data_IF_354643983354
#
_entry.id   IF_354643983354
#
_cell.length_a   1.000
_cell.length_b   1.000
_cell.length_c   1.000
_cell.angle_alpha   90.00
_cell.angle_beta   90.00
_cell.angle_gamma   90.00
#
_symmetry.space_group_name_H-M   'P 1'
#
loop_
_entity.id
_entity.type
_entity.pdbx_description
1 polymer ?
#
# COMPACT_ATOMS: atom_id res chain seq x y z
N UNK A 1 -8.45 -3.95 0.28
CA UNK A 1 -8.95 -5.88 -0.36
C UNK A 1 -9.24 -6.21 0.97
N UNK A 2 -10.66 -7.08 1.13
CA UNK A 2 -10.96 -7.46 2.47
C UNK A 2 -10.43 -9.28 2.37
N UNK A 3 -9.32 -9.69 2.78
CA UNK A 3 -9.07 -11.37 2.98
C UNK A 3 -9.51 -12.40 3.75
N UNK A 4 -9.74 -13.12 3.32
CA UNK A 4 -9.20 -14.46 4.17
C UNK A 4 -8.40 -15.48 3.93
N UNK A 5 -7.70 -15.82 5.56
CA UNK A 5 -6.42 -15.83 5.70
C UNK A 5 -5.52 -14.84 4.82
N UNK A 6 -4.96 -15.28 3.91
CA UNK A 6 -3.83 -14.77 2.93
C UNK A 6 -4.50 -14.44 1.71
N UNK A 7 -5.90 -14.77 1.10
CA UNK A 7 -6.42 -14.60 0.19
C UNK A 7 -7.45 -13.29 0.40
N UNK A 8 -7.11 -12.83 -0.79
CA UNK A 8 -8.29 -11.55 -1.42
C UNK A 8 -9.25 -12.10 -1.54
N UNK A 9 -10.78 -11.64 -0.94
CA UNK A 9 -11.68 -12.41 -0.95
C UNK A 9 -12.93 -12.10 -2.33
N UNK A 10 -12.48 -11.04 -3.60
CA UNK A 10 -12.99 -10.22 -3.91
C UNK A 10 -13.59 -9.03 -3.50
N UNK A 11 -13.81 -9.09 -2.33
CA UNK A 11 -14.18 -7.37 -1.73
C UNK A 11 -13.53 -6.65 -1.51
N UNK A 12 -14.14 -5.36 -2.16
CA UNK A 12 -12.65 -4.02 -1.95
C UNK A 12 -14.25 -3.23 -0.79
N UNK A 13 -13.26 -3.32 0.73
CA UNK A 13 -13.83 -2.64 1.72
C UNK A 13 -13.47 -0.81 1.81
N UNK A 14 -14.85 0.17 1.99
CA UNK A 14 -14.19 1.29 2.29
C UNK A 14 -13.39 1.46 3.25
N UNK A 15 -12.33 2.06 3.48
CA UNK A 15 -11.63 2.81 4.63
C UNK A 15 -11.93 3.61 5.13
N UNK A 16 -13.23 4.64 5.33
CA UNK A 16 -14.35 5.49 5.70
C UNK A 16 -14.63 4.73 6.80
N UNK A 17 -14.28 5.45 8.01
CA UNK A 17 -14.90 4.87 9.56
C UNK A 17 -14.11 3.55 10.19
N UNK A 18 -12.86 2.93 9.12
CA UNK A 18 -12.24 1.98 9.74
C UNK A 18 -11.27 2.22 10.58
N UNK A 19 -10.39 1.67 11.03
CA UNK A 19 -8.95 1.24 11.49
C UNK A 19 -8.39 1.31 10.62
N UNK A 20 -8.43 1.14 8.95
CA UNK A 20 -8.00 1.26 8.12
C UNK A 20 -7.91 2.67 7.72
N UNK A 21 -8.10 3.81 7.91
CA UNK A 21 -8.55 5.29 7.23
C UNK A 21 -7.32 6.18 8.20
N UNK A 22 -6.16 6.35 7.16
CA UNK A 22 -4.76 7.03 7.20
C UNK A 22 -5.25 8.04 6.46
N UNK A 23 -5.83 9.10 6.04
CA UNK A 23 -6.11 9.57 5.12
C UNK A 23 -5.99 11.34 5.86
N UNK A 24 -5.73 10.93 6.89
CA UNK A 24 -5.65 12.28 8.02
C UNK A 24 -4.68 11.37 9.28
N UNK A 25 -3.27 11.91 9.42
CA UNK A 25 -2.26 11.41 10.19
C UNK A 25 -2.26 10.74 11.28
N UNK A 26 -2.45 9.63 11.69
CA UNK A 26 -2.49 9.06 13.67
C UNK A 26 -1.60 8.01 13.90
N UNK A 27 -1.28 7.72 14.56
CA UNK A 27 -0.31 6.90 15.37
C UNK A 27 -0.92 5.47 14.65
N UNK A 28 -0.04 4.37 14.28
CA UNK A 28 -0.46 2.79 13.61
C UNK A 28 -0.96 2.08 14.90
N UNK A 29 -0.76 2.33 16.18
CA UNK A 29 -0.76 1.91 16.64
C UNK A 29 -0.74 0.47 17.47
N UNK A 30 -2.09 -0.38 17.32
CA UNK A 30 -2.20 -1.67 17.38
C UNK A 30 -3.04 -2.48 15.55
N UNK A 31 -3.09 -1.51 15.04
CA UNK A 31 -3.62 -1.79 13.18
C UNK A 31 -2.05 -2.70 12.91
N UNK A 32 -2.80 -3.90 12.32
CA UNK A 32 -2.18 -5.05 11.72
C UNK A 32 -2.34 -4.60 10.20
N UNK A 33 -1.25 -4.43 9.34
CA UNK A 33 -1.66 -4.55 8.26
C UNK A 33 -0.92 -5.81 7.76
N UNK A 34 -1.21 -6.17 6.93
CA UNK A 34 -0.86 -7.36 5.54
C UNK A 34 -2.33 -7.04 4.44
N UNK A 35 -2.66 -6.01 3.71
CA UNK A 35 -3.51 -5.74 3.36
C UNK A 35 -3.33 -5.00 2.04
N UNK A 36 -3.70 -5.40 1.19
CA UNK A 36 -3.72 -3.66 -0.31
C UNK A 36 -4.79 -2.98 -0.11
N UNK A 37 -3.95 -1.88 -0.61
CA UNK A 37 -5.38 -0.43 -0.68
C UNK A 37 -5.28 -0.66 -2.40
N UNK A 38 -6.48 0.45 -2.28
CA UNK A 38 -6.59 0.40 -3.58
C UNK A 38 -7.13 1.88 -3.97
N UNK A 39 -7.19 2.23 -5.51
CA UNK A 39 -7.49 3.78 -5.72
C UNK A 39 -6.33 5.13 -4.72
N UNK A 40 -5.28 5.12 -4.55
CA UNK A 40 -4.64 5.63 -3.44
C UNK A 40 -4.95 7.58 -4.33
N UNK A 41 -5.53 8.09 -2.74
CA UNK A 41 -5.45 9.58 -3.32
C UNK A 41 -4.16 9.62 -3.85
N UNK A 42 -3.75 10.92 -5.16
CA UNK A 42 -3.11 11.42 -5.50
C UNK A 42 -2.76 12.80 -5.50
N UNK A 43 -1.64 13.60 -5.10
CA UNK A 43 -1.55 15.22 -5.21
C UNK A 43 -1.78 16.07 -6.19
N UNK A 44 -1.85 16.95 -6.12
CA UNK A 44 -1.64 17.73 -7.92
C UNK A 44 -0.29 17.70 -8.77
N UNK A 45 0.17 16.95 -8.37
CA UNK A 45 1.49 16.29 -9.25
C UNK A 45 1.47 15.28 -9.74
N UNK A 46 0.06 14.10 -9.16
CA UNK A 46 0.04 12.89 -9.64
C UNK A 46 0.41 11.94 -8.75
N UNK A 47 1.40 12.37 -7.86
CA UNK A 47 1.93 11.41 -7.10
C UNK A 47 1.37 10.88 -5.87
N UNK A 48 1.18 9.73 -5.72
CA UNK A 48 0.82 9.43 -4.58
C UNK A 48 1.89 9.05 -3.40
N UNK A 49 1.52 9.88 -2.11
CA UNK A 49 2.36 9.64 -1.24
C UNK A 49 2.30 9.24 -0.05
N UNK A 50 3.20 8.28 0.31
CA UNK A 50 2.66 7.57 1.92
C UNK A 50 3.42 7.96 2.93
N UNK A 51 3.69 8.39 4.01
CA UNK A 51 4.43 9.14 4.61
C UNK A 51 4.16 8.63 6.14
N UNK A 52 5.31 8.15 6.52
CA UNK A 52 5.62 7.42 8.26
C UNK A 52 6.65 8.17 8.88
N UNK A 53 6.19 8.69 9.83
CA UNK A 53 6.61 9.65 10.94
C UNK A 53 6.81 9.18 11.99
N UNK A 54 7.87 10.05 12.91
CA UNK A 54 8.27 9.57 14.24
C UNK A 54 6.98 10.44 15.22
N UNK A 55 6.43 10.37 16.33
CA UNK A 55 5.02 10.94 16.88
C UNK A 55 5.43 12.46 17.01
N UNK A 56 6.68 12.66 16.68
CA UNK A 56 7.39 13.98 17.05
C UNK A 56 7.10 14.73 15.77
N UNK A 57 7.69 14.29 14.74
CA UNK A 57 7.56 14.69 13.35
C UNK A 57 9.31 15.02 13.21
N UNK A 58 10.41 14.22 14.31
CA UNK A 58 11.68 14.55 14.50
C UNK A 58 12.54 14.14 13.20
N UNK A 59 11.57 12.85 12.53
CA UNK A 59 11.87 11.97 11.17
C UNK A 59 10.62 11.47 10.52
N UNK A 60 10.79 11.72 9.26
CA UNK A 60 9.64 11.36 8.05
C UNK A 60 10.56 10.62 7.29
N UNK A 61 10.08 9.25 6.73
CA UNK A 61 10.21 8.83 5.23
C UNK A 61 8.59 8.47 4.39
N UNK A 62 8.93 9.18 3.26
CA UNK A 62 7.73 9.08 2.47
C UNK A 62 8.04 8.20 0.97
N UNK A 63 7.32 7.31 0.84
CA UNK A 63 7.19 6.53 -0.36
C UNK A 63 6.53 7.19 -1.43
N UNK A 64 6.93 7.15 -2.46
CA UNK A 64 6.12 8.40 -3.29
C UNK A 64 6.33 7.49 -4.89
N UNK A 65 4.79 7.32 -5.41
CA UNK A 65 4.29 5.96 -6.24
C UNK A 65 3.70 7.15 -7.61
N UNK A 66 4.00 6.97 -9.02
CA UNK A 66 3.30 7.78 -9.82
C UNK A 66 1.99 6.58 -10.64
N UNK A 67 1.97 7.26 -11.66
CA UNK A 67 0.34 6.63 -12.03
C UNK A 67 0.30 5.34 -12.55
N UNK A 68 1.55 4.86 -12.69
CA UNK A 68 1.64 3.39 -12.77
C UNK A 68 1.11 2.75 -11.53
N UNK A 69 1.06 2.80 -10.72
CA UNK A 69 0.66 2.28 -9.22
C UNK A 69 -0.40 2.32 -8.73
N UNK A 70 -1.67 2.10 -8.71
CA UNK A 70 -3.13 2.09 -7.83
C UNK A 70 -3.27 1.44 -6.80
N UNK A 71 -2.51 0.34 -6.19
CA UNK A 71 -2.14 -0.59 -5.37
C UNK A 71 -0.97 -0.36 -4.32
N UNK A 72 -1.55 -0.47 -3.56
CA UNK A 72 -0.36 -0.28 -2.18
C UNK A 72 -0.58 -1.62 -1.25
N UNK A 73 0.39 -2.27 -0.86
CA UNK A 73 0.11 -3.31 -0.21
C UNK A 73 1.61 -2.59 1.02
N UNK A 74 0.46 -2.51 2.27
CA UNK A 74 1.32 -2.08 3.55
C UNK A 74 1.25 -3.70 4.44
N UNK A 75 2.31 -3.72 4.67
CA UNK A 75 3.02 -5.01 5.84
C UNK A 75 3.26 -4.23 7.09
N UNK A 76 2.72 -4.48 8.07
CA UNK A 76 3.64 -4.25 9.28
C UNK A 76 4.32 -5.53 10.35
N UNK A 77 4.54 -6.59 9.59
CA UNK A 77 5.38 -7.77 10.06
C UNK A 77 4.49 -8.56 11.05
N UNK A 78 3.47 -8.35 11.47
CA UNK A 78 3.00 -9.14 12.93
C UNK A 78 3.14 -10.71 12.92
N UNK A 79 3.54 -11.14 11.70
CA UNK A 79 3.34 -12.82 12.13
C UNK A 79 5.25 -12.81 12.49
N UNK A 80 6.11 -12.07 12.27
CA UNK A 80 7.30 -12.20 12.12
C UNK A 80 7.88 -12.33 13.32
N UNK A 81 8.79 -13.69 13.59
CA UNK A 81 9.43 -13.66 15.07
C UNK A 81 9.78 -12.41 15.79
N UNK A 82 9.84 -12.90 16.85
CA UNK A 82 9.78 -11.53 18.32
C UNK A 82 10.66 -10.44 17.88
N UNK A 83 12.13 -10.82 17.50
CA UNK A 83 12.89 -10.03 17.14
C UNK A 83 12.54 -8.96 15.99
N UNK A 84 12.12 -9.28 14.81
CA UNK A 84 11.46 -8.42 13.80
C UNK A 84 10.35 -7.69 13.78
N UNK A 85 9.65 -8.41 14.81
CA UNK A 85 7.91 -8.03 14.62
C UNK A 85 7.52 -6.69 15.00
N UNK A 86 6.92 -6.35 14.14
CA UNK A 86 6.81 -4.62 13.70
C UNK A 86 7.71 -3.73 14.20
N UNK A 87 9.16 -4.31 13.90
CA UNK A 87 10.38 -3.16 13.49
C UNK A 87 10.34 -2.20 12.33
N UNK A 88 9.42 -2.34 11.36
CA UNK A 88 9.63 -1.99 10.07
C UNK A 88 7.56 -2.19 9.70
N UNK A 89 7.64 -0.74 8.94
CA UNK A 89 6.40 -1.26 7.39
C UNK A 89 6.87 -1.62 6.35
N UNK A 90 7.09 -2.18 5.64
CA UNK A 90 6.95 -2.49 4.14
C UNK A 90 5.45 -1.24 3.62
N UNK A 91 6.11 -0.79 3.21
CA UNK A 91 5.21 0.35 1.73
C UNK A 91 5.54 -0.82 0.24
N UNK A 92 4.51 -1.12 -0.25
CA UNK A 92 5.30 -2.02 -1.49
C UNK A 92 3.81 -1.78 -3.02
N UNK A 93 4.27 -0.30 -3.47
CA UNK A 93 3.93 0.49 -4.89
C UNK A 93 3.23 -1.27 -5.60
N UNK A 94 2.12 -1.45 -6.24
CA UNK A 94 1.63 -2.46 -7.02
C UNK A 94 1.19 -1.81 -8.21
N UNK A 95 1.56 -2.23 -9.38
CA UNK A 95 0.58 -2.07 -11.10
C UNK A 95 -0.74 -2.87 -10.75
N UNK A 96 -0.94 -3.71 -9.89
CA UNK A 96 -2.46 -4.36 -9.64
C UNK A 96 -2.46 -4.60 -8.24
N UNK A 97 -3.79 -5.39 -8.04
CA UNK A 97 -4.00 -5.84 -6.80
C UNK A 97 -3.55 -7.28 -6.80
N UNK A 98 -3.56 -7.57 -5.39
CA UNK A 98 -3.31 -8.85 -4.92
C UNK A 98 -3.90 -9.87 -5.44
N UNK A 99 -3.51 -11.11 -6.08
CA UNK A 99 -4.52 -11.90 -6.68
C UNK A 99 -5.23 -11.42 -7.91
N UNK A 100 -5.07 -10.23 -8.49
CA UNK A 100 -5.45 -10.22 -10.00
C UNK A 100 -5.56 -10.65 -10.85
N UNK A 101 -4.95 -12.12 -11.32
CA UNK A 101 -4.89 -13.13 -12.04
C UNK A 101 -6.46 -13.69 -11.84
N UNK A 102 -6.95 -13.72 -10.21
CA UNK A 102 -8.02 -14.19 -10.23
C UNK A 102 -9.71 -13.60 -10.69
N UNK A 103 -9.05 -11.72 -10.38
CA UNK A 103 -9.56 -10.81 -10.32
C UNK A 103 -9.47 -10.01 -11.35
N UNK A 104 -10.11 -10.35 -12.65
CA UNK A 104 -10.10 -9.11 -13.89
C UNK A 104 -10.37 -7.18 -13.72
N UNK A 105 -10.71 -7.23 -12.92
CA UNK A 105 -11.39 -5.60 -12.03
C UNK A 105 -9.84 -4.89 -11.26
N UNK A 106 -8.60 -5.66 -11.03
CA UNK A 106 -7.88 -5.23 -9.90
C UNK A 106 -6.64 -4.91 -10.98
N UNK A 107 -6.53 -4.04 -12.14
CA UNK A 107 -5.57 -3.20 -13.01
C UNK A 107 -4.60 -4.79 -13.06
N UNK A 108 -4.86 -5.82 -13.71
CA UNK A 108 -4.07 -6.75 -14.45
C UNK A 108 -3.51 -5.56 -16.14
N UNK A 109 -2.40 -5.86 -15.99
CA UNK A 109 -2.07 -5.61 -17.55
C UNK A 109 -1.47 -6.93 -18.28
N UNK A 110 -2.08 -7.39 -18.97
CA UNK A 110 -1.46 -8.10 -19.72
C UNK A 110 -0.15 -7.98 -21.14
N UNK A 111 0.59 -7.97 -20.53
CA UNK A 111 2.26 -7.74 -21.92
C UNK A 111 1.97 -9.01 -22.88
N UNK A 112 1.91 -8.39 -24.12
CA UNK A 112 2.08 -9.35 -25.63
C UNK A 112 3.48 -9.21 -25.78
N UNK A 113 4.69 -10.01 -26.30
CA UNK A 113 6.00 -9.85 -26.96
C UNK A 113 5.85 -8.57 -26.99
N UNK A 114 7.00 -7.63 -27.06
CA UNK A 114 7.75 -6.66 -27.27
C UNK A 114 6.93 -5.57 -26.54
N UNK A 115 5.86 -5.66 -25.63
CA UNK A 115 5.04 -4.51 -24.78
C UNK A 115 6.28 -4.10 -23.73
N UNK A 116 5.93 -2.49 -23.02
CA UNK A 116 6.52 -2.57 -22.06
C UNK A 116 5.34 -1.81 -20.72
N UNK A 117 5.49 -2.01 -19.56
CA UNK A 117 4.81 -1.45 -18.49
C UNK A 117 6.23 -0.61 -18.02
N UNK A 118 6.03 0.60 -17.88
CA UNK A 118 7.09 0.80 -16.54
C UNK A 118 6.15 2.15 -15.21
N UNK A 119 6.74 1.82 -14.31
CA UNK A 119 6.50 2.59 -13.21
C UNK A 119 7.20 3.63 -12.44
N UNK A 120 7.58 4.39 -12.33
CA UNK A 120 8.44 5.03 -11.01
C UNK A 120 7.81 5.47 -9.33
N UNK A 121 8.63 4.88 -8.54
CA UNK A 121 8.18 5.15 -7.27
C UNK A 121 9.56 5.22 -6.19
N UNK A 122 9.70 6.04 -4.99
CA UNK A 122 11.09 6.06 -4.61
C UNK A 122 11.02 6.75 -3.44
N UNK A 123 11.73 6.78 -2.43
CA UNK A 123 11.59 7.15 -0.67
C UNK A 123 12.75 8.35 -1.01
N UNK A 124 11.44 9.16 0.04
CA UNK A 124 12.27 10.43 0.36
C UNK A 124 12.40 10.13 1.52
N UNK A 125 13.56 11.15 1.98
CA UNK A 125 13.44 11.36 3.74
C UNK A 125 13.09 13.15 3.79
N UNK A 126 13.17 12.98 5.31
CA UNK A 126 12.99 14.33 6.01
C UNK A 126 13.16 14.32 7.29
#
# INVERSE_FOLDING_TARGET
>A
LEYDGLLPTGRVLPVDGSPYDFRQPRPIGGTVFNTCFTAPRRDGDDLCRIRLAAPDDSRARTVWLDAAFDYVVLYSGDPLPEAHRRRALAVEPMTCGSDAFNHPDWGLAALAPAQTLTGSWGVTAE
#
